data_IF_269173467869
#
_entry.id   IF_269173467869
#
_cell.length_a   1.000
_cell.length_b   1.000
_cell.length_c   1.000
_cell.angle_alpha   90.00
_cell.angle_beta   90.00
_cell.angle_gamma   90.00
#
_symmetry.space_group_name_H-M   'P 1'
#
loop_
_entity.id
_entity.type
_entity.pdbx_description
1 polymer ?
#
# COMPACT_ATOMS: atom_id res chain seq x y z
N UNK A 1 -6.84 9.46 10.54
CA UNK A 1 -6.32 9.17 9.55
C UNK A 1 -4.86 9.42 9.34
N UNK A 2 -4.13 8.28 9.68
CA UNK A 2 -2.49 7.95 9.65
C UNK A 2 -1.99 8.18 7.93
N UNK A 3 -1.25 9.03 8.01
CA UNK A 3 -0.81 9.62 6.30
C UNK A 3 0.75 8.86 6.42
N UNK A 4 1.17 8.19 5.26
CA UNK A 4 2.34 7.34 5.08
C UNK A 4 2.90 7.40 3.92
N UNK A 5 4.31 8.49 4.04
CA UNK A 5 4.39 8.53 2.26
C UNK A 5 6.20 7.93 2.03
N UNK A 6 6.00 7.28 0.74
CA UNK A 6 6.65 6.65 0.18
C UNK A 6 7.28 5.96 -0.64
N UNK A 7 7.53 5.05 -1.55
CA UNK A 7 7.70 4.75 -2.47
C UNK A 7 7.63 3.20 -2.62
N UNK A 8 7.14 2.93 -4.02
CA UNK A 8 7.11 1.27 -4.59
C UNK A 8 8.66 1.41 -5.19
N UNK A 9 9.28 0.34 -5.17
CA UNK A 9 10.57 0.39 -6.27
C UNK A 9 10.68 -1.29 -6.51
N UNK A 10 11.26 -0.98 -7.46
CA UNK A 10 11.96 -2.11 -8.43
C UNK A 10 13.54 -2.98 -7.63
N UNK A 11 13.61 -3.78 -8.32
CA UNK A 11 15.46 -4.25 -7.89
C UNK A 11 16.51 -3.28 -8.59
N UNK A 12 16.06 -2.77 -9.89
CA UNK A 12 17.01 -1.88 -10.48
C UNK A 12 17.18 -0.70 -9.91
N UNK A 13 16.45 -0.18 -8.86
CA UNK A 13 16.39 0.94 -8.28
C UNK A 13 15.46 2.46 -8.99
N UNK A 14 14.48 2.02 -10.12
CA UNK A 14 13.35 2.59 -10.28
C UNK A 14 12.55 2.80 -9.01
N UNK A 15 12.24 4.12 -8.73
CA UNK A 15 11.10 4.29 -7.55
C UNK A 15 10.39 4.91 -8.43
N UNK A 16 8.46 5.17 -7.76
CA UNK A 16 7.52 5.68 -7.59
C UNK A 16 7.11 6.12 -6.39
N UNK A 17 7.22 7.63 -6.30
CA UNK A 17 5.82 8.07 -5.25
C UNK A 17 4.46 7.25 -4.93
N UNK A 18 4.19 6.85 -3.96
CA UNK A 18 3.11 6.33 -2.96
C UNK A 18 2.68 7.07 -1.79
N UNK A 19 1.43 7.39 -1.71
CA UNK A 19 0.68 7.89 -0.54
C UNK A 19 -0.22 7.12 0.05
N UNK A 20 -0.13 5.92 1.38
CA UNK A 20 -1.17 5.58 1.98
C UNK A 20 -1.51 6.17 3.31
N UNK A 21 -3.16 6.25 3.02
CA UNK A 21 -3.43 6.70 4.51
C UNK A 21 -4.50 5.61 4.77
N UNK A 22 -4.95 5.19 6.25
CA UNK A 22 -5.79 4.84 6.83
C UNK A 22 -5.88 5.28 8.29
N UNK A 23 -7.10 4.69 8.95
CA UNK A 23 -7.65 5.27 10.43
C UNK A 23 -6.71 4.43 11.32
N UNK A 24 -6.19 5.02 12.48
CA UNK A 24 -5.16 4.40 13.37
C UNK A 24 -6.00 2.57 13.61
N UNK A 25 -4.76 1.97 13.00
CA UNK A 25 -4.83 0.63 13.32
C UNK A 25 -5.09 -0.33 14.91
N UNK A 26 -4.57 0.83 15.84
CA UNK A 26 -4.84 0.54 17.74
C UNK A 26 -6.49 1.07 17.50
N UNK A 27 -7.30 2.23 17.26
CA UNK A 27 -8.52 2.32 17.61
C UNK A 27 -9.33 1.33 16.52
N UNK A 28 -8.84 0.26 15.73
CA UNK A 28 -9.66 -0.79 14.79
C UNK A 28 -9.81 -2.15 15.31
N UNK A 29 -8.71 -2.47 16.71
CA UNK A 29 -8.60 -3.46 16.79
C UNK A 29 -7.53 -4.28 15.79
N UNK A 30 -7.06 -3.86 14.93
CA UNK A 30 -6.36 -4.29 14.32
C UNK A 30 -7.10 -4.10 12.89
N UNK A 31 -7.85 -4.02 12.47
CA UNK A 31 -8.95 -4.32 11.53
C UNK A 31 -8.63 -2.59 10.69
N UNK A 32 -8.02 -2.68 9.28
CA UNK A 32 -8.38 -1.56 8.69
C UNK A 32 -9.53 -1.34 7.27
N UNK A 33 -10.45 -1.16 7.64
CA UNK A 33 -11.90 -0.86 6.73
C UNK A 33 -11.61 0.40 5.51
N UNK A 34 -10.92 1.57 6.10
CA UNK A 34 -11.51 2.56 5.77
C UNK A 34 -9.52 3.54 4.90
N UNK A 35 -9.47 2.48 4.13
CA UNK A 35 -7.89 2.78 3.72
C UNK A 35 -8.08 3.15 2.11
N UNK A 36 -7.07 4.30 2.03
CA UNK A 36 -6.64 5.09 0.58
C UNK A 36 -5.43 4.64 0.11
N UNK A 37 -5.03 4.31 -0.97
CA UNK A 37 -3.92 5.14 -1.57
C UNK A 37 -3.23 5.06 -2.82
N UNK A 38 -2.84 6.41 -3.09
CA UNK A 38 -2.55 6.89 -4.02
C UNK A 38 -1.27 6.20 -5.07
N UNK A 39 -1.25 5.85 -6.25
CA UNK A 39 0.10 5.21 -6.84
C UNK A 39 -0.23 5.50 -8.01
N UNK A 40 0.70 5.67 -8.62
CA UNK A 40 1.27 5.39 -10.49
C UNK A 40 -0.19 5.44 -11.23
N UNK A 41 -0.85 7.07 -10.62
CA UNK A 41 -1.92 7.72 -11.62
C UNK A 41 -3.31 6.89 -10.98
N UNK A 42 -3.86 5.91 -9.99
CA UNK A 42 -4.58 5.47 -9.69
C UNK A 42 -5.37 5.61 -8.52
N UNK A 43 -6.14 5.25 -7.63
CA UNK A 43 -6.66 5.45 -6.40
C UNK A 43 -6.97 4.43 -6.28
N UNK A 44 -6.50 3.61 -4.89
CA UNK A 44 -6.66 2.71 -4.41
C UNK A 44 -7.75 2.61 -3.48
N UNK A 45 -9.06 1.82 -2.94
CA UNK A 45 -9.20 1.52 -1.89
C UNK A 45 -8.30 0.18 -0.71
N UNK A 46 -8.32 0.30 0.22
CA UNK A 46 -7.37 -0.02 1.08
C UNK A 46 -7.94 -0.51 2.16
N UNK A 47 -7.90 -2.11 2.45
CA UNK A 47 -8.49 -2.72 3.52
C UNK A 47 -7.48 -3.77 3.83
N UNK A 48 -7.38 -4.75 5.12
CA UNK A 48 -7.25 -5.23 5.64
C UNK A 48 -6.62 -5.68 7.44
N UNK A 49 -5.39 -6.16 7.86
CA UNK A 49 -5.03 -6.13 9.33
C UNK A 49 -3.86 -5.92 9.75
N UNK A 50 -3.42 -5.83 10.75
CA UNK A 50 -2.85 -5.09 11.42
C UNK A 50 -2.20 -6.00 12.49
N UNK A 51 -0.88 -6.45 12.65
CA UNK A 51 -0.74 -7.15 13.87
C UNK A 51 0.21 -6.40 14.85
N UNK A 52 -0.56 -5.63 15.85
CA UNK A 52 -0.14 -4.26 16.46
C UNK A 52 1.28 -5.07 17.49
N UNK A 53 1.40 -6.06 17.63
CA UNK A 53 2.81 -6.58 18.69
C UNK A 53 4.41 -6.32 17.75
N UNK A 54 3.83 -6.12 16.43
CA UNK A 54 4.74 -6.63 15.50
C UNK A 54 5.01 -5.63 14.41
N UNK A 55 3.68 -4.51 14.47
CA UNK A 55 3.33 -3.30 13.53
C UNK A 55 3.44 -4.36 12.18
N UNK A 56 2.66 -5.43 11.60
CA UNK A 56 3.28 -6.31 10.49
C UNK A 56 1.80 -5.95 10.07
N UNK A 57 1.30 -5.66 8.70
CA UNK A 57 0.07 -5.04 8.18
C UNK A 57 0.35 -6.10 6.55
N UNK A 58 -1.15 -6.64 6.59
CA UNK A 58 -1.30 -7.48 5.27
C UNK A 58 -2.43 -6.69 4.76
N UNK A 59 -2.32 -6.06 3.75
CA UNK A 59 -3.49 -5.23 3.32
C UNK A 59 -3.52 -5.41 1.48
N UNK A 60 -5.32 -5.08 1.14
CA UNK A 60 -5.65 -5.06 -0.41
C UNK A 60 -5.45 -3.98 -0.88
N UNK A 61 -5.36 -3.39 -1.64
CA UNK A 61 -5.47 -2.42 -2.81
C UNK A 61 -6.40 -2.49 -3.93
N UNK A 62 -7.23 -2.04 -3.75
CA UNK A 62 -8.06 -2.59 -5.48
C UNK A 62 -8.56 -0.85 -5.63
N UNK A 63 -8.29 -0.53 -7.19
CA UNK A 63 -9.15 0.41 -8.20
C UNK A 63 -9.77 -0.27 -9.03
N UNK A 64 -11.05 0.60 -8.96
CA UNK A 64 -11.94 0.10 -10.46
C UNK A 64 -11.53 1.05 -11.09
N UNK A 65 -10.33 1.89 -11.51
CA UNK A 65 -10.47 2.60 -12.26
C UNK A 65 -11.33 4.06 -12.72
N UNK A 66 -12.45 3.62 -12.11
CA UNK A 66 -13.43 4.59 -12.69
C UNK A 66 -13.38 6.44 -12.54
N UNK A 67 -12.38 6.53 -10.79
CA UNK A 67 -12.41 7.83 -10.62
C UNK A 67 -11.13 8.36 -11.29
N UNK A 68 -9.76 7.93 -10.96
CA UNK A 68 -8.55 8.44 -11.93
C UNK A 68 -7.87 7.07 -12.53
N UNK A 69 -7.48 7.42 -13.46
CA UNK A 69 -6.47 6.17 -14.34
C UNK A 69 -6.25 6.96 -15.72
N UNK A 70 -4.36 7.92 -14.81
CA UNK A 70 -4.03 8.58 -15.87
C UNK A 70 -3.51 8.01 -17.17
N UNK A 71 -2.82 6.84 -16.94
CA UNK A 71 -1.87 6.27 -17.70
C UNK A 71 -2.83 5.10 -18.07
N UNK A 72 -4.07 4.71 -18.17
CA UNK A 72 -4.87 3.57 -18.65
C UNK A 72 -4.64 2.28 -18.05
N UNK A 73 -4.27 2.11 -16.88
CA UNK A 73 -4.23 0.85 -16.36
C UNK A 73 -5.76 -0.20 -16.36
N UNK A 74 -6.24 0.50 -16.62
CA UNK A 74 -7.80 -0.34 -15.97
C UNK A 74 -7.56 -0.69 -14.89
N UNK A 75 -8.84 -1.66 -14.39
CA UNK A 75 -9.27 -1.77 -13.06
C UNK A 75 -8.12 -2.80 -12.38
N UNK A 76 -7.54 -2.45 -11.16
CA UNK A 76 -6.13 -2.98 -11.29
C UNK A 76 -6.58 -3.80 -9.03
N UNK A 77 -5.52 -4.75 -8.76
CA UNK A 77 -5.63 -4.81 -7.56
C UNK A 77 -4.42 -5.38 -6.98
N UNK A 78 -3.88 -4.55 -5.75
CA UNK A 78 -2.57 -5.16 -5.24
C UNK A 78 -2.76 -5.45 -4.38
N UNK A 79 -1.92 -6.83 -3.51
CA UNK A 79 -1.36 -7.15 -2.24
C UNK A 79 -0.42 -6.69 -1.97
N UNK A 80 -0.43 -6.01 -0.41
CA UNK A 80 0.60 -5.08 0.46
C UNK A 80 0.99 -6.39 1.77
N UNK A 81 2.33 -6.49 1.36
CA UNK A 81 2.62 -6.46 2.65
C UNK A 81 3.93 -6.01 3.38
N UNK A 82 3.74 -5.40 5.06
CA UNK A 82 4.49 -4.24 5.58
C UNK A 82 5.24 -5.25 6.81
N UNK A 83 5.93 -4.35 7.48
CA UNK A 83 6.92 -4.90 8.40
C UNK A 83 7.16 -3.40 9.50
N UNK A 84 7.05 -2.88 10.72
CA UNK A 84 8.10 -2.12 11.28
C UNK A 84 9.38 -2.13 11.10
N UNK A 85 10.25 -1.52 10.73
CA UNK A 85 11.80 -1.41 10.91
C UNK A 85 11.93 -1.10 12.34
N UNK A 86 11.67 -0.44 12.64
CA UNK A 86 11.78 0.73 14.12
C UNK A 86 11.29 0.28 15.83
N UNK A 87 10.22 -0.66 15.46
CA UNK A 87 9.20 -1.33 16.40
C UNK A 87 7.93 -0.76 16.88
N UNK A 88 7.77 0.68 15.61
CA UNK A 88 6.47 1.32 16.08
C UNK A 88 5.84 1.46 14.69
N UNK A 89 5.01 2.12 14.58
CA UNK A 89 4.24 2.12 12.87
C UNK A 89 4.70 3.49 12.37
N UNK A 90 5.72 4.11 12.51
CA UNK A 90 6.36 5.39 12.02
C UNK A 90 7.37 5.14 10.76
N UNK A 91 8.22 3.87 10.47
CA UNK A 91 8.83 3.31 9.59
C UNK A 91 8.50 1.94 9.33
N UNK A 92 7.77 1.91 7.66
CA UNK A 92 7.39 0.67 7.47
C UNK A 92 8.05 0.06 6.04
N UNK A 93 8.36 -1.49 5.76
CA UNK A 93 9.40 -1.67 4.65
C UNK A 93 8.14 -3.33 4.79
N UNK A 94 8.25 -3.09 3.15
CA UNK A 94 7.89 -4.95 3.00
C UNK A 94 7.83 -4.74 1.25
N UNK A 95 6.68 -5.38 0.74
CA UNK A 95 6.49 -5.93 -0.52
C UNK A 95 5.09 -5.41 -1.43
N UNK A 96 5.14 -4.74 -2.59
CA UNK A 96 3.62 -4.85 -3.19
C UNK A 96 3.46 -6.04 -4.32
N UNK A 97 2.92 -6.81 -4.16
CA UNK A 97 2.27 -7.50 -5.83
C UNK A 97 1.26 -7.51 -6.32
N UNK A 98 1.51 -7.53 -7.63
CA UNK A 98 0.52 -7.37 -8.40
C UNK A 98 -0.48 -8.55 -8.70
N UNK A 99 -1.61 -8.38 -8.23
CA UNK A 99 -2.43 -9.57 -8.17
C UNK A 99 -3.55 -9.85 -9.14
N UNK A 100 -3.73 -8.33 -10.31
CA UNK A 100 -5.32 -8.26 -11.22
C UNK A 100 -4.69 -6.79 -11.90
N UNK A 101 -4.59 -6.81 -13.08
CA UNK A 101 -4.73 -5.67 -13.77
C UNK A 101 -3.10 -5.63 -14.13
N UNK A 102 -3.01 -4.70 -15.55
CA UNK A 102 -1.83 -3.79 -16.05
C UNK A 102 -0.65 -4.96 -16.59
N UNK A 103 0.10 -4.61 -17.65
CA UNK A 103 1.62 -5.76 -17.84
C UNK A 103 2.09 -6.53 -16.66
N UNK A 104 2.53 -5.89 -15.47
CA UNK A 104 2.94 -6.73 -14.09
C UNK A 104 2.52 -7.23 -13.62
N UNK A 105 0.90 -8.18 -13.91
CA UNK A 105 0.74 -8.65 -13.23
C UNK A 105 1.54 -10.00 -13.22
N UNK A 106 1.20 -10.33 -11.95
CA UNK A 106 2.42 -11.19 -10.74
C UNK A 106 4.16 -11.00 -10.29
N UNK A 107 4.24 -9.53 -10.98
CA UNK A 107 5.15 -9.05 -10.14
C UNK A 107 5.40 -8.41 -8.89
N UNK A 108 6.47 -8.46 -8.38
CA UNK A 108 6.61 -7.97 -6.45
C UNK A 108 7.74 -6.81 -6.71
N UNK A 109 7.35 -6.12 -5.84
CA UNK A 109 8.17 -5.12 -5.77
C UNK A 109 8.81 -4.73 -4.63
N UNK A 110 9.84 -4.01 -3.84
CA UNK A 110 9.85 -3.41 -3.03
C UNK A 110 8.83 -2.10 -2.54
N UNK A 111 8.49 -1.81 -1.14
CA UNK A 111 7.84 -0.27 -0.75
C UNK A 111 8.42 -0.41 0.70
N UNK A 112 8.59 1.68 0.78
CA UNK A 112 8.89 1.63 2.13
C UNK A 112 7.70 2.52 2.31
N UNK A 113 7.83 2.93 3.18
CA UNK A 113 6.89 4.29 4.13
C UNK A 113 7.32 4.79 5.21
N UNK A 114 7.13 5.96 4.88
CA UNK A 114 7.34 6.72 6.53
C UNK A 114 6.07 7.70 7.28
N UNK A 115 5.44 7.76 8.29
CA UNK A 115 4.14 8.06 8.35
C UNK A 115 4.69 9.66 9.26
N UNK A 116 3.39 10.38 8.56
CA UNK A 116 3.73 11.99 7.85
C UNK A 116 2.89 12.65 9.36
#
# INVERSE_FOLDING_TARGET
MKTYNGFVFNSAGEEHAATLKFDDPAQQTGKISNGYMDYFGLDFGVNGDCTKSTWTYILTAKSDAKKRDETKHGPSTLSIEMKSTDGTDNNLLGTVTVKYGGPNLGQTYGIRFTKG
#
